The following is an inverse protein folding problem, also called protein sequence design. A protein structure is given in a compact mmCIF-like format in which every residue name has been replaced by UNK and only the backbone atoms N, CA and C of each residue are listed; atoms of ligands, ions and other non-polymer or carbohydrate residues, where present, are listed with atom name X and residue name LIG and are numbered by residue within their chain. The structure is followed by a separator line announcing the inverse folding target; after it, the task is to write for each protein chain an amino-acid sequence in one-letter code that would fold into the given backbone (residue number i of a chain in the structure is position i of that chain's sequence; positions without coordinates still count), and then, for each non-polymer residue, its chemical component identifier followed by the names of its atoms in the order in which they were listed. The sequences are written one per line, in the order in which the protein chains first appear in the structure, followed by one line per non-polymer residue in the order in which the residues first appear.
data_IF_712597713847
#
_entry.id   IF_712597713847
#
_cell.length_a   1.000
_cell.length_b   1.000
_cell.length_c   1.000
_cell.angle_alpha   90.00
_cell.angle_beta   90.00
_cell.angle_gamma   90.00
#
_symmetry.space_group_name_H-M   'P 1'
#
loop_
_entity.id
_entity.type
_entity.pdbx_description
1 polymer ?
#
# COMPACT_ATOMS: atom_id res chain seq x y z
N UNK A 1 -15.59 6.57 -3.36
CA UNK A 1 -15.26 7.38 -4.15
C UNK A 1 -14.98 8.59 -4.97
N UNK A 2 -14.17 8.97 -5.59
CA UNK A 2 -14.64 10.55 -6.63
C UNK A 2 -13.59 10.63 -7.51
N UNK A 3 -13.87 10.95 -8.57
CA UNK A 3 -12.92 11.36 -9.93
C UNK A 3 -12.18 10.07 -10.60
N UNK A 4 -12.20 9.09 -10.82
CA UNK A 4 -11.89 7.97 -11.53
C UNK A 4 -11.02 8.50 -12.54
N UNK A 5 -9.38 8.65 -12.42
CA UNK A 5 -9.14 8.43 -14.04
C UNK A 5 -8.19 7.30 -13.70
N UNK A 6 -8.08 6.87 -15.11
CA UNK A 6 -7.35 5.67 -15.46
C UNK A 6 -5.56 5.80 -15.16
N UNK A 7 -5.31 4.58 -15.03
CA UNK A 7 -3.69 4.27 -14.21
C UNK A 7 -3.42 2.94 -15.11
N UNK A 8 -2.77 2.43 -15.02
CA UNK A 8 -1.66 0.81 -15.65
C UNK A 8 -1.07 -0.16 -14.30
N UNK A 9 -0.67 -1.23 -14.59
CA UNK A 9 -0.23 -2.32 -14.00
C UNK A 9 1.46 -1.31 -13.40
N UNK A 10 1.92 -0.91 -14.97
CA UNK A 10 2.98 -0.10 -14.78
C UNK A 10 3.39 0.66 -13.75
N UNK A 11 2.11 2.09 -13.64
CA UNK A 11 2.50 3.07 -12.48
C UNK A 11 2.00 2.58 -11.10
N UNK A 12 1.13 1.69 -10.97
CA UNK A 12 0.89 0.90 -9.88
C UNK A 12 2.46 0.08 -9.45
N UNK A 13 3.12 -0.43 -10.28
CA UNK A 13 4.31 -1.22 -9.89
C UNK A 13 5.59 -0.08 -9.76
N UNK A 14 5.32 0.65 -10.32
CA UNK A 14 6.57 2.17 -9.84
C UNK A 14 6.11 2.86 -8.99
N UNK A 15 4.62 2.93 -8.66
CA UNK A 15 4.47 3.90 -7.33
C UNK A 15 4.97 2.86 -5.79
N UNK A 16 4.57 1.73 -5.81
CA UNK A 16 4.88 0.65 -5.37
C UNK A 16 6.51 0.64 -4.59
N UNK A 17 7.31 0.68 -5.75
CA UNK A 17 9.06 0.39 -5.66
C UNK A 17 9.85 2.11 -5.05
N UNK A 18 9.00 2.84 -5.65
CA UNK A 18 9.17 4.26 -4.93
C UNK A 18 8.90 4.26 -3.41
N UNK A 19 7.55 3.79 -2.83
CA UNK A 19 7.24 4.26 -1.98
C UNK A 19 8.37 3.09 -1.21
N UNK A 20 8.76 1.85 -1.48
CA UNK A 20 9.66 0.96 -0.40
C UNK A 20 10.77 1.30 -0.13
N UNK A 21 11.41 2.22 -1.88
CA UNK A 21 12.61 2.72 -1.66
C UNK A 21 12.50 3.93 -0.47
N UNK A 22 11.98 4.72 -0.51
CA UNK A 22 11.70 5.56 0.19
C UNK A 22 11.56 5.04 1.93
N UNK A 23 11.48 3.91 2.22
CA UNK A 23 11.44 3.37 3.64
C UNK A 23 11.94 2.80 4.08
N UNK A 24 12.32 2.98 5.57
CA UNK A 24 13.82 2.82 5.97
C UNK A 24 13.78 1.43 6.51
N UNK A 25 12.14 0.51 6.65
CA UNK A 25 12.56 -0.80 6.39
C UNK A 25 12.48 -1.85 5.41
N UNK A 26 12.82 -1.27 4.46
CA UNK A 26 12.92 -1.84 3.08
C UNK A 26 13.76 -1.03 1.76
N UNK A 27 14.22 0.10 2.25
CA UNK A 27 15.24 0.48 1.65
C UNK A 27 16.14 -0.02 1.28
N UNK A 28 17.67 -0.58 2.38
CA UNK A 28 18.39 -1.01 2.03
C UNK A 28 18.63 -2.41 0.87
N UNK A 29 17.35 -2.96 1.69
CA UNK A 29 17.08 -4.73 0.78
C UNK A 29 16.82 -4.41 -0.52
N UNK A 30 16.21 -3.36 -1.27
CA UNK A 30 15.95 -3.09 -2.32
C UNK A 30 16.97 -2.10 -3.11
N UNK A 31 17.51 -1.12 -2.29
CA UNK A 31 19.06 -0.44 -3.35
C UNK A 31 20.24 -1.75 -3.70
N UNK A 32 20.52 -2.75 -2.54
CA UNK A 32 21.16 -4.02 -2.76
C UNK A 32 20.34 -4.87 -3.81
N UNK A 33 19.42 -4.82 -4.04
CA UNK A 33 18.76 -5.86 -5.17
C UNK A 33 19.01 -4.62 -6.41
N UNK A 34 18.97 -3.50 -6.63
CA UNK A 34 19.15 -2.54 -7.39
C UNK A 34 20.54 -3.05 -8.02
N UNK A 35 21.41 -2.80 -6.91
CA UNK A 35 22.86 -2.91 -7.92
C UNK A 35 23.06 -4.30 -7.98
N UNK A 36 22.70 -5.25 -7.54
CA UNK A 36 23.13 -6.60 -7.72
C UNK A 36 22.87 -6.69 -9.15
N UNK A 37 21.27 -6.06 -9.71
CA UNK A 37 20.86 -7.07 -11.16
C UNK A 37 21.34 -5.26 -11.85
N UNK A 38 21.85 -4.29 -11.29
CA UNK A 38 22.52 -3.41 -12.57
C UNK A 38 20.95 -2.51 -12.94
N UNK A 39 20.31 -2.13 -12.43
CA UNK A 39 19.24 -1.80 -13.07
C UNK A 39 19.73 -0.22 -12.29
N UNK A 40 19.45 1.13 -12.65
CA UNK A 40 20.23 2.45 -12.52
C UNK A 40 18.33 3.05 -11.43
N UNK A 41 18.83 3.07 -10.31
CA UNK A 41 17.89 3.70 -9.09
C UNK A 41 17.00 4.60 -9.98
N UNK A 42 17.46 5.78 -10.77
CA UNK A 42 16.19 6.53 -11.38
C UNK A 42 15.09 5.73 -12.07
N UNK A 43 15.17 4.48 -12.25
CA UNK A 43 14.20 3.52 -13.07
C UNK A 43 12.84 3.07 -11.68
N UNK A 44 13.19 3.80 -10.67
CA UNK A 44 12.54 3.89 -9.59
C UNK A 44 12.29 4.87 -9.20
N UNK A 45 12.94 6.18 -9.11
CA UNK A 45 12.80 7.48 -8.39
C UNK A 45 11.96 8.27 -9.75
N UNK A 46 12.22 8.38 -10.74
CA UNK A 46 12.22 9.02 -11.74
C UNK A 46 11.32 8.01 -13.05
N UNK A 47 10.16 7.45 -12.55
CA UNK A 47 10.17 6.57 -13.77
C UNK A 47 8.98 7.03 -14.85
N UNK A 48 10.01 6.63 -16.23
CA UNK A 48 9.31 6.66 -17.65
C UNK A 48 8.17 5.83 -17.51
N UNK A 49 6.99 6.17 -17.28
CA UNK A 49 5.58 5.38 -18.14
C UNK A 49 5.90 4.64 -18.88
N UNK A 50 6.52 5.16 -19.91
CA UNK A 50 6.04 4.64 -21.71
C UNK A 50 7.10 4.45 -22.21
N UNK A 51 8.37 4.29 -21.29
CA UNK A 51 9.51 2.67 -21.33
C UNK A 51 9.18 1.71 -21.22
N UNK A 52 8.69 0.97 -22.35
CA UNK A 52 8.64 -0.58 -22.22
C UNK A 52 9.52 -1.45 -21.42
N UNK A 53 11.17 -0.69 -21.66
CA UNK A 53 11.98 -1.95 -21.24
C UNK A 53 12.61 -1.44 -19.71
N UNK A 54 11.88 0.07 -19.18
CA UNK A 54 11.95 0.54 -17.98
C UNK A 54 10.94 0.05 -16.97
N UNK A 55 9.57 -0.57 -17.55
CA UNK A 55 8.57 -1.18 -17.08
C UNK A 55 8.76 -2.74 -17.07
N UNK A 56 9.51 -3.27 -17.74
CA UNK A 56 9.85 -4.21 -17.90
C UNK A 56 10.67 -4.85 -16.85
N UNK A 57 11.64 -3.23 -16.55
CA UNK A 57 12.53 -3.84 -15.79
C UNK A 57 12.14 -3.39 -13.96
N UNK A 58 11.18 -2.75 -13.84
CA UNK A 58 10.48 -2.72 -12.61
C UNK A 58 9.76 -3.72 -12.36
N UNK A 59 8.97 -4.39 -12.99
CA UNK A 59 7.97 -5.68 -12.66
C UNK A 59 9.08 -6.86 -13.02
N UNK A 60 10.29 -6.98 -13.29
CA UNK A 60 11.58 -7.94 -12.55
C UNK A 60 11.62 -7.47 -11.23
N UNK A 61 12.42 -6.42 -10.90
CA UNK A 61 12.74 -5.82 -9.34
C UNK A 61 11.45 -5.94 -8.79
N UNK A 62 10.14 -5.98 -8.82
CA UNK A 62 8.95 -6.21 -7.62
C UNK A 62 8.94 -7.52 -7.84
N UNK A 63 9.01 -8.61 -8.71
CA UNK A 63 9.37 -10.15 -8.87
C UNK A 63 10.41 -10.36 -7.91
N UNK A 64 11.68 -9.89 -8.05
CA UNK A 64 12.59 -10.41 -6.94
C UNK A 64 12.16 -9.67 -5.79
N UNK A 65 11.82 -8.86 -5.43
CA UNK A 65 11.49 -7.87 -3.77
C UNK A 65 10.38 -8.77 -3.58
N UNK A 66 9.42 -8.61 -3.78
CA UNK A 66 7.72 -9.08 -3.18
C UNK A 66 7.18 -10.45 -3.93
N UNK A 67 8.21 -11.30 -5.10
CA UNK A 67 7.43 -12.44 -5.58
C UNK A 67 6.21 -12.13 -6.71
N UNK A 68 6.09 -10.80 -7.13
CA UNK A 68 4.60 -10.36 -7.90
C UNK A 68 4.68 -11.14 -9.03
N UNK A 69 5.74 -10.97 -9.93
CA UNK A 69 5.40 -12.02 -11.20
C UNK A 69 5.70 -13.15 -10.83
N UNK A 70 5.31 -14.05 -10.06
CA UNK A 70 5.71 -15.48 -9.72
C UNK A 70 4.24 -15.64 -8.94
N UNK A 71 3.34 -14.76 -8.35
CA UNK A 71 2.17 -14.34 -7.79
C UNK A 71 2.00 -15.40 -6.79
N UNK A 72 3.42 -15.44 -5.81
CA UNK A 72 3.27 -15.59 -4.37
C UNK A 72 3.91 -14.51 -3.43
N UNK A 73 4.25 -15.18 -2.11
CA UNK A 73 4.29 -14.42 -1.04
C UNK A 73 3.13 -13.28 -1.31
N UNK A 74 3.25 -11.78 -0.97
CA UNK A 74 2.38 -11.28 -0.75
C UNK A 74 1.59 -11.08 -1.96
N UNK A 75 1.97 -11.77 -3.18
CA UNK A 75 0.71 -11.61 -4.11
C UNK A 75 0.30 -13.04 -4.60
N UNK A 76 -0.04 -14.12 -3.68
CA UNK A 76 -0.38 -15.38 -3.53
C UNK A 76 -1.36 -15.76 -4.33
N UNK A 77 -2.22 -15.69 -5.31
CA UNK A 77 -3.10 -15.56 -5.76
C UNK A 77 -3.79 -14.47 -6.50
N UNK A 78 -2.90 -12.97 -6.44
CA UNK A 78 -3.11 -11.87 -6.72
C UNK A 78 -4.03 -11.58 -8.37
N UNK A 79 -4.40 -11.10 -8.82
CA UNK A 79 -5.28 -11.55 -10.05
C UNK A 79 -3.97 -10.78 -10.89
N UNK A 80 -4.24 -11.68 -12.56
CA UNK A 80 -3.62 -10.81 -13.52
C UNK A 80 -4.67 -9.85 -14.52
N UNK A 81 -5.57 -9.57 -14.24
CA UNK A 81 -6.81 -8.91 -14.58
C UNK A 81 -7.20 -7.71 -14.20
N UNK A 82 -6.25 -6.96 -13.41
CA UNK A 82 -6.42 -5.96 -12.41
C UNK A 82 -6.70 -4.70 -12.90
N UNK A 83 -7.40 -3.58 -13.08
CA UNK A 83 -8.14 -2.25 -13.59
C UNK A 83 -7.39 -1.77 -12.41
N UNK A 84 -6.44 -0.50 -13.15
CA UNK A 84 -6.21 0.25 -12.40
C UNK A 84 -6.54 1.74 -12.05
N UNK A 85 -6.93 2.60 -11.34
CA UNK A 85 -7.75 3.57 -11.36
C UNK A 85 -6.84 4.95 -9.84
N UNK A 86 -6.71 6.15 -10.05
CA UNK A 86 -6.37 7.30 -9.37
C UNK A 86 -7.92 7.60 -8.86
N UNK A 87 -8.54 7.50 -8.09
CA UNK A 87 -9.14 8.32 -7.04
C UNK A 87 -9.08 8.73 -5.77
N UNK A 88 -9.75 10.39 -5.56
CA UNK A 88 -10.04 10.82 -4.48
C UNK A 88 -10.63 10.07 -3.65
N UNK A 89 -10.26 9.71 -2.65
CA UNK A 89 -10.75 9.08 -1.04
C UNK A 89 -11.03 10.15 0.20
N UNK A 90 -12.64 9.88 0.77
CA UNK A 90 -12.44 10.88 1.54
C UNK A 90 -12.08 9.99 2.77
N UNK A 91 -11.79 10.84 3.91
CA UNK A 91 -11.76 10.25 5.55
C UNK A 91 -12.56 9.21 6.22
N UNK A 92 -13.88 9.75 5.70
CA UNK A 92 -14.73 8.68 6.00
C UNK A 92 -14.93 7.28 5.44
N UNK A 93 -14.39 7.16 3.85
CA UNK A 93 -14.15 6.24 2.98
C UNK A 93 -13.19 5.75 3.68
N UNK A 94 -11.88 6.29 3.98
CA UNK A 94 -10.72 5.26 4.31
C UNK A 94 -10.81 4.69 5.91
N UNK A 95 -11.63 5.29 6.55
CA UNK A 95 -12.07 4.41 7.39
C UNK A 95 -12.22 3.39 7.60
N UNK A 96 -12.95 2.54 6.38
CA UNK A 96 -13.10 1.63 6.60
C UNK A 96 -12.52 0.90 5.55
N UNK A 97 -11.11 1.12 5.08
CA UNK A 97 -9.87 0.52 4.34
C UNK A 97 -9.55 -1.01 5.19
N UNK A 98 -9.68 -2.11 5.19
CA UNK A 98 -9.08 -2.94 5.43
C UNK A 98 -7.31 -3.32 5.05
N UNK A 99 -6.57 -3.83 6.03
CA UNK A 99 -5.39 -4.21 6.18
C UNK A 99 -5.58 -5.79 5.37
N UNK A 100 -4.63 -5.89 4.59
CA UNK A 100 -4.64 -7.21 4.18
C UNK A 100 -4.66 -8.03 5.11
N UNK A 101 -5.36 -9.91 5.13
CA UNK A 101 -5.73 -10.60 6.03
C UNK A 101 -3.54 -11.31 6.40
N UNK A 102 -3.38 -10.48 7.09
CA UNK A 102 -1.85 -10.93 7.85
C UNK A 102 -2.00 -10.79 8.79
N UNK A 103 -1.26 -11.87 9.76
CA UNK A 103 -1.31 -12.17 11.34
C UNK A 103 -1.03 -10.67 11.92
N UNK A 104 -0.01 -9.75 11.45
CA UNK A 104 0.37 -9.07 12.41
C UNK A 104 -0.79 -8.19 12.40
N UNK A 105 -1.10 -7.28 11.09
CA UNK A 105 -2.78 -6.71 11.02
C UNK A 105 -3.85 -7.28 11.70
N UNK A 106 -4.27 -8.60 11.71
CA UNK A 106 -5.22 -9.11 12.00
C UNK A 106 -4.89 -9.12 14.08
N UNK A 107 -3.97 -9.36 14.17
CA UNK A 107 -4.13 -9.10 15.74
C UNK A 107 -3.96 -7.79 16.31
N UNK A 108 -3.17 -7.10 15.76
CA UNK A 108 -3.20 -5.49 15.88
C UNK A 108 -4.78 -4.62 15.84
N UNK A 109 -5.59 -4.91 15.35
CA UNK A 109 -6.72 -4.61 15.21
C UNK A 109 -7.81 -5.29 15.54
N UNK A 110 -7.34 -6.43 16.43
CA UNK A 110 -8.13 -7.37 17.50
C UNK A 110 -9.34 -8.01 16.12
N UNK A 111 -8.70 -8.16 15.18
CA UNK A 111 -9.36 -9.38 14.25
C UNK A 111 -10.36 -8.66 13.06
N UNK A 112 -10.67 -7.39 13.34
CA UNK A 112 -11.88 -6.74 12.33
C UNK A 112 -10.65 -6.04 11.04
N UNK A 113 -9.52 -6.35 10.82
CA UNK A 113 -8.51 -5.74 9.74
C UNK A 113 -8.97 -4.01 9.77
N UNK A 114 -9.37 -3.68 10.70
CA UNK A 114 -9.64 -1.81 10.32
C UNK A 114 -8.34 -1.42 11.26
N UNK A 115 -7.74 -0.19 10.25
CA UNK A 115 -7.05 0.73 11.25
C UNK A 115 -7.62 1.57 12.56
N UNK A 116 -9.19 1.86 12.30
CA UNK A 116 -9.51 2.69 13.17
C UNK A 116 -9.74 1.87 14.55
N UNK A 117 -9.67 0.33 14.01
CA UNK A 117 -9.48 -0.47 15.81
C UNK A 117 -8.64 -0.67 16.11
N UNK A 118 -7.52 -0.71 15.44
CA UNK A 118 -6.23 -0.59 15.10
C UNK A 118 -5.28 0.52 16.69
N UNK A 119 -5.80 1.78 15.70
CA UNK A 119 -5.88 2.72 16.58
C UNK A 119 -5.94 2.74 18.16
N UNK A 120 -7.13 2.41 18.85
CA UNK A 120 -7.10 2.45 19.88
C UNK A 120 -6.14 1.29 21.03
N UNK A 121 -5.65 0.17 20.20
CA UNK A 121 -5.36 -0.99 20.42
C UNK A 121 -3.56 -0.50 20.35
N UNK A 122 -3.11 0.05 19.87
CA UNK A 122 -1.85 1.12 19.61
C UNK A 122 -1.96 1.48 20.91
N UNK A 123 -2.95 2.22 20.98
CA UNK A 123 -2.61 3.63 22.43
C UNK A 123 -2.58 2.51 23.78
N UNK A 124 -3.20 1.75 23.67
CA UNK A 124 -3.42 0.87 25.09
C UNK A 124 -1.62 -0.36 24.79
N UNK A 125 -1.24 -0.17 23.63
CA UNK A 125 0.34 -0.85 23.89
C UNK A 125 0.18 -1.90 23.08
N UNK A 126 -0.49 -2.43 22.61
CA UNK A 126 -0.52 -3.76 21.62
C UNK A 126 0.07 -4.09 20.59
N UNK A 127 1.03 -4.94 21.04
CA UNK A 127 2.69 -5.27 20.22
C UNK A 127 2.35 -6.61 19.83
N UNK A 128 1.43 -6.81 18.72
CA UNK A 128 1.55 -8.33 18.23
C UNK A 128 2.39 -9.12 18.07
N UNK A 129 2.82 -10.13 18.21
CA UNK A 129 4.06 -11.16 18.22
C UNK A 129 5.24 -10.44 18.96
N UNK A 130 5.20 -9.47 20.12
CA UNK A 130 5.89 -8.91 20.23
C UNK A 130 6.89 -7.48 19.72
N UNK A 131 6.11 -7.17 18.37
CA UNK A 131 6.72 -6.13 17.86
C UNK A 131 6.30 -4.87 17.96
N UNK A 132 6.82 -3.91 18.70
CA UNK A 132 6.30 -2.59 18.93
C UNK A 132 6.26 -1.82 17.75
N UNK A 133 5.07 -0.66 17.66
CA UNK A 133 4.85 0.12 16.45
C UNK A 133 5.42 1.27 16.74
N UNK A 134 7.10 1.15 17.14
CA UNK A 134 8.37 2.02 16.79
C UNK A 134 8.03 3.10 15.84
N UNK A 135 7.54 2.59 14.60
CA UNK A 135 8.11 3.19 13.35
C UNK A 135 6.46 4.41 13.60
N UNK A 136 5.16 4.77 14.20
CA UNK A 136 4.26 5.27 14.38
C UNK A 136 4.37 6.71 15.07
N UNK A 137 5.11 6.67 16.57
CA UNK A 137 5.40 8.28 16.60
C UNK A 137 6.12 9.27 15.24
N UNK A 138 6.76 9.03 14.97
CA UNK A 138 7.04 9.97 13.87
C UNK A 138 6.25 9.83 12.59
N UNK A 139 5.48 9.57 11.88
CA UNK A 139 4.25 9.46 10.99
C UNK A 139 3.39 9.99 11.33
N UNK A 140 2.68 9.68 12.68
CA UNK A 140 2.15 10.30 13.66
C UNK A 140 2.29 12.36 13.47
N UNK A 141 3.62 12.46 13.85
CA UNK A 141 3.43 13.60 14.13
C UNK A 141 3.83 14.09 12.86
N UNK A 142 4.72 13.95 11.74
CA UNK A 142 4.35 13.99 9.75
C UNK A 142 2.66 14.28 9.65
N UNK A 143 1.61 13.10 10.07
CA UNK A 143 0.12 13.50 9.60
C UNK A 143 -0.45 14.67 10.16
N UNK A 144 0.32 14.86 11.86
CA UNK A 144 -0.36 16.15 12.31
C UNK A 144 0.20 17.57 12.08
N UNK A 145 1.65 17.53 11.02
CA UNK A 145 1.88 18.71 10.60
C UNK A 145 1.35 19.09 9.50
N UNK A 146 0.47 17.80 8.54
CA UNK A 146 0.11 18.01 7.42
C UNK A 146 1.31 17.44 6.08
N UNK A 147 2.30 16.73 6.54
CA UNK A 147 3.19 16.38 5.81
C UNK A 147 2.24 15.69 4.03
N UNK A 148 3.09 15.93 3.47
CA UNK A 148 2.77 15.27 2.25
C UNK A 148 2.93 13.33 2.12
N UNK A 149 2.34 12.70 1.95
CA UNK A 149 2.39 11.31 2.14
C UNK A 149 2.32 10.64 0.45
N UNK A 150 3.52 9.83 0.40
CA UNK A 150 3.07 9.02 -0.77
C UNK A 150 1.96 8.12 -0.65
N UNK A 151 0.65 7.83 -2.19
CA UNK A 151 -0.70 7.46 -2.43
C UNK A 151 -0.61 6.57 -1.49
N UNK A 152 -1.92 5.55 -0.65
CA UNK A 152 -2.12 4.37 -0.85
C UNK A 152 -2.46 3.51 -1.99
N UNK A 153 -1.62 2.25 -1.97
CA UNK A 153 -2.24 1.31 -3.37
C UNK A 153 -3.55 0.29 -2.54
N UNK A 154 -4.21 0.57 -3.18
CA UNK A 154 -5.94 -0.34 -2.16
C UNK A 154 -6.35 -1.01 -3.63
N UNK A 155 -6.69 -1.87 -3.29
CA UNK A 155 -7.83 -2.95 -3.92
C UNK A 155 -8.93 -3.14 -3.63
N UNK A 156 -9.51 -3.84 -4.74
CA UNK A 156 -10.89 -3.86 -4.09
C UNK A 156 -11.69 -5.13 -5.41
N UNK A 157 -13.09 -5.95 -5.00
CA UNK A 157 -13.80 -6.37 -6.23
C UNK A 157 -14.68 -5.72 -7.14
N UNK A 158 -14.95 -6.29 -8.09
CA UNK A 158 -15.96 -5.74 -8.88
C UNK A 158 -17.24 -6.43 -8.99
N UNK A 159 -18.19 -6.00 -8.81
CA UNK A 159 -18.67 -4.46 -8.63
C UNK A 159 -18.29 -4.04 -7.77
N UNK A 160 -17.51 -2.92 -7.85
CA UNK A 160 -16.70 -1.44 -6.84
C UNK A 160 -17.50 -1.60 -5.82
N UNK A 161 -17.20 -1.79 -4.47
CA UNK A 161 -17.82 -1.34 -3.02
C UNK A 161 -17.06 -0.53 -2.18
N UNK A 162 -17.03 1.03 -2.05
CA UNK A 162 -16.19 1.28 -0.82
C UNK A 162 -16.18 1.01 0.37
N UNK A 163 -17.35 -0.69 1.16
CA UNK A 163 -16.79 -1.70 1.44
C UNK A 163 -15.90 -2.51 1.70
N UNK A 164 -15.48 -2.72 0.34
CA UNK A 164 -14.48 -3.63 0.23
C UNK A 164 -12.96 -2.95 -0.36
N UNK A 165 -12.70 -2.51 0.25
CA UNK A 165 -11.25 -1.78 -0.12
C UNK A 165 -10.29 -3.02 0.98
N UNK A 166 -9.26 -3.04 0.59
CA UNK A 166 -7.59 -3.72 1.17
C UNK A 166 -6.74 -2.56 0.57
N UNK A 167 -5.76 -2.74 1.60
CA UNK A 167 -4.76 -1.93 1.49
C UNK A 167 -3.78 -3.08 1.08
N UNK A 168 -3.47 -3.15 0.01
CA UNK A 168 -2.23 -3.65 -0.64
C UNK A 168 -0.74 -3.08 -0.42
N UNK A 169 -0.46 -1.54 -0.25
CA UNK A 169 0.75 -0.84 0.23
C UNK A 169 0.17 0.60 1.10
N UNK A 170 0.89 0.69 1.79
CA UNK A 170 0.62 1.57 2.79
C UNK A 170 -0.22 1.12 3.79
N UNK A 171 -0.03 0.14 4.61
CA UNK A 171 -0.26 0.45 5.67
C UNK A 171 -0.17 0.72 6.96
N UNK A 172 1.33 0.92 7.27
CA UNK A 172 1.52 2.49 8.05
C UNK A 172 1.17 3.57 7.87
N UNK A 173 0.91 4.23 6.85
CA UNK A 173 0.10 5.69 6.17
C UNK A 173 -1.39 5.09 6.30
N UNK A 174 -2.00 4.45 6.76
CA UNK A 174 -3.09 4.30 6.89
C UNK A 174 -3.39 4.02 8.08
N UNK A 175 -2.54 3.51 8.99
CA UNK A 175 -2.62 3.22 10.58
C UNK A 175 -2.61 5.07 11.16
N UNK A 176 -1.42 5.41 10.59
CA UNK A 176 -0.73 7.06 10.93
C UNK A 176 -2.58 7.60 11.15
N UNK A 177 -3.08 8.16 9.33
CA UNK A 177 -3.96 8.15 9.47
C UNK A 177 -4.78 8.35 10.33
N UNK A 178 -5.42 7.05 10.75
CA UNK A 178 -6.51 6.57 11.58
C UNK A 178 -6.22 7.04 13.13
N UNK A 179 -4.72 7.58 13.44
CA UNK A 179 -4.51 7.30 14.81
C UNK A 179 -4.94 9.29 14.86
N UNK A 180 -4.89 10.23 13.72
CA UNK A 180 -5.24 11.40 13.57
C UNK A 180 -5.86 12.05 12.30
N UNK A 181 -7.21 10.93 12.58
CA UNK A 181 -8.63 11.44 11.40
C UNK A 181 -8.75 12.86 11.46
N UNK A 182 -8.40 13.69 12.49
CA UNK A 182 -9.16 15.06 12.78
C UNK A 182 -7.84 15.62 11.36
N UNK A 183 -7.05 15.49 11.64
CA UNK A 183 -5.79 16.16 10.92
C UNK A 183 -5.82 15.71 9.25
N UNK A 184 -6.54 15.24 8.43
CA UNK A 184 -6.76 14.46 7.26
C UNK A 184 -7.45 15.41 6.85
N UNK A 185 -6.77 15.78 4.78
CA UNK A 185 -7.84 16.61 4.33
C UNK A 185 -8.53 16.04 4.06
N UNK A 186 -9.75 16.99 3.24
CA UNK A 186 -10.88 16.42 3.15
C UNK A 186 -10.87 14.96 2.06
N UNK A 187 -10.43 15.48 1.16
CA UNK A 187 -9.96 14.30 0.02
C UNK A 187 -8.15 13.56 0.41
N UNK A 188 -8.15 12.62 0.18
CA UNK A 188 -6.52 11.81 -0.26
C UNK A 188 -6.61 11.34 -1.76
N UNK A 189 -5.90 11.38 -2.68
CA UNK A 189 -5.76 11.05 -3.51
C UNK A 189 -4.72 9.07 -3.27
N UNK A 190 -5.78 8.35 -3.71
CA UNK A 190 -5.27 6.87 -3.88
C UNK A 190 -5.28 5.83 -5.21
N UNK A 191 -4.43 5.38 -5.07
CA UNK A 191 -4.18 4.23 -6.88
C UNK A 191 -4.87 2.85 -5.97
N UNK A 192 -6.41 2.42 -6.85
CA UNK A 192 -7.09 1.51 -6.41
C UNK A 192 -7.21 0.50 -8.18
N UNK A 193 -6.71 -0.75 -7.33
CA UNK A 193 -6.76 -1.87 -8.28
C UNK A 193 -8.42 -2.41 -8.07
N UNK A 194 -9.34 -2.56 -9.25
CA UNK A 194 -10.43 -3.44 -9.45
C UNK A 194 -10.43 -5.01 -10.27
N UNK A 195 -10.58 -5.88 -10.13
CA UNK A 195 -10.80 -7.27 -10.28
C UNK A 195 -11.84 -7.80 -10.12
N UNK A 196 -12.94 -8.60 -10.79
CA UNK A 196 -13.62 -10.01 -10.33
C UNK A 196 -12.65 -11.00 -9.42
N UNK A 197 -11.67 -11.13 -9.50
CA UNK A 197 -11.20 -12.25 -8.62
C UNK A 197 -10.45 -11.84 -7.58
N UNK A 198 -10.01 -10.95 -7.15
CA UNK A 198 -9.26 -10.31 -6.29
C UNK A 198 -9.82 -10.75 -4.81
N UNK A 199 -11.45 -11.06 -4.68
CA UNK A 199 -11.50 -11.86 -3.56
C UNK A 199 -10.79 -13.68 -3.56
N UNK A 200 -9.92 -14.03 -4.24
CA UNK A 200 -9.25 -15.41 -4.45
C UNK A 200 -7.78 -15.02 -4.21
N UNK A 201 -7.59 -13.64 -3.87
CA UNK A 201 -5.90 -13.60 -3.28
C UNK A 201 -6.00 -13.78 -2.15
N UNK A 202 -4.91 -14.53 -1.63
CA UNK A 202 -4.93 -15.17 -0.23
C UNK A 202 -4.81 -14.30 0.62
N UNK A 203 -4.46 -12.69 0.81
CA UNK A 203 -4.79 -11.81 1.53
C UNK A 203 -5.80 -10.88 1.43
N UNK A 204 -6.71 -10.74 1.02
CA UNK A 204 -8.27 -10.63 0.73
C UNK A 204 -8.95 -10.17 2.07
#
# INVERSE_FOLDING_TARGET
MRRPRPSSEAEMIALFLRTELASARFRDGLQALLARVGVPERVVTDPNLDDRDENHARRRLLTWHRAYGTRSGLFNGFPDDVRWEWAAIAPAELARVRYIDYSYWVELSGGTRLATDAAPRIRAGVAPFGVRSDWLPAMTAAVADAARFPPLILVTAEPRSDADLVVLEGHARLTAFMLRPDRLPPELEVLVGSSPTVPRWGLW
#
